data_IF_958921773265
#
_entry.id   IF_958921773265
#
_cell.length_a   1.000
_cell.length_b   1.000
_cell.length_c   1.000
_cell.angle_alpha   90.00
_cell.angle_beta   90.00
_cell.angle_gamma   90.00
#
_symmetry.space_group_name_H-M   'P 1'
#
loop_
_entity.id
_entity.type
_entity.pdbx_description
1 polymer ?
#
# COMPACT_ATOMS: atom_id res chain seq x y z
N UNK A 1 2.35 -30.69 -7.14
CA UNK A 1 2.59 -31.09 -5.38
C UNK A 1 1.50 -30.94 -4.54
N UNK A 2 1.79 -29.78 -4.69
CA UNK A 2 0.54 -29.05 -3.57
C UNK A 2 -0.76 -29.49 -4.04
N UNK A 3 -1.41 -29.50 -5.39
CA UNK A 3 -2.95 -29.78 -5.95
C UNK A 3 -3.30 -31.20 -5.17
N UNK A 4 -1.98 -32.25 -4.46
CA UNK A 4 -2.26 -33.58 -4.19
C UNK A 4 -2.32 -33.66 -2.59
N UNK A 5 -1.48 -32.79 -2.30
CA UNK A 5 -1.33 -32.59 -1.03
C UNK A 5 -2.68 -31.57 -0.01
N UNK A 6 -3.75 -30.78 -0.76
CA UNK A 6 -4.41 -30.16 -0.67
C UNK A 6 -5.45 -30.63 0.72
N UNK A 7 -5.03 -29.80 1.99
CA UNK A 7 -5.59 -30.02 3.33
C UNK A 7 -4.85 -31.16 3.96
N UNK A 8 -3.68 -31.47 3.90
CA UNK A 8 -2.43 -32.24 3.83
C UNK A 8 -1.47 -31.45 4.36
N UNK A 9 -0.57 -32.49 5.03
CA UNK A 9 0.92 -31.83 5.30
C UNK A 9 2.26 -32.56 4.14
N UNK A 10 3.33 -31.51 3.60
CA UNK A 10 4.16 -31.79 3.06
C UNK A 10 5.55 -31.42 4.23
N UNK A 11 5.97 -33.13 3.92
CA UNK A 11 7.23 -33.28 5.52
C UNK A 11 8.13 -33.12 4.26
N UNK A 12 9.44 -31.54 4.66
CA UNK A 12 10.71 -31.38 4.10
C UNK A 12 11.48 -31.97 4.92
N UNK A 13 12.34 -32.39 4.54
CA UNK A 13 13.71 -33.07 4.54
C UNK A 13 15.04 -32.45 3.86
N UNK A 14 16.12 -31.75 4.64
CA UNK A 14 17.15 -30.94 4.26
C UNK A 14 18.21 -32.02 4.45
N UNK A 15 19.39 -32.34 3.33
CA UNK A 15 20.10 -32.47 3.38
C UNK A 15 20.84 -31.57 3.13
N UNK A 16 22.66 -31.35 3.34
CA UNK A 16 23.37 -30.17 3.25
C UNK A 16 24.55 -31.10 3.26
N UNK A 17 25.80 -31.19 1.98
CA UNK A 17 26.64 -32.09 1.67
C UNK A 17 28.10 -30.76 2.15
N UNK A 18 28.93 -31.09 3.11
CA UNK A 18 29.78 -30.09 3.42
C UNK A 18 30.99 -31.03 3.37
N UNK A 19 32.08 -30.94 2.59
CA UNK A 19 33.06 -31.77 1.92
C UNK A 19 32.21 -33.22 1.76
N UNK A 20 32.92 -34.10 2.03
CA UNK A 20 32.46 -35.66 1.66
C UNK A 20 31.40 -35.98 3.00
N UNK A 21 30.58 -35.31 3.69
CA UNK A 21 30.20 -35.81 4.58
C UNK A 21 28.54 -35.33 4.57
N UNK A 22 27.54 -35.57 4.28
CA UNK A 22 25.82 -35.66 4.37
C UNK A 22 25.38 -35.49 5.86
N UNK A 23 24.45 -33.95 6.10
CA UNK A 23 24.12 -33.78 7.30
C UNK A 23 22.54 -33.55 7.16
N UNK A 24 22.08 -34.61 7.77
CA UNK A 24 20.36 -34.01 7.60
C UNK A 24 20.08 -33.53 8.56
N UNK A 25 19.28 -32.08 8.73
CA UNK A 25 18.50 -31.40 9.58
C UNK A 25 17.31 -31.57 10.42
N UNK A 26 16.52 -31.45 10.61
CA UNK A 26 15.35 -31.82 11.65
C UNK A 26 14.63 -31.49 10.38
N UNK A 27 13.71 -32.64 10.28
CA UNK A 27 12.60 -32.35 9.28
C UNK A 27 11.44 -31.10 9.62
N UNK A 28 10.83 -30.28 8.74
CA UNK A 28 9.48 -29.63 9.50
C UNK A 28 8.50 -29.98 8.10
N UNK A 29 7.46 -29.72 8.88
CA UNK A 29 6.20 -29.64 7.76
C UNK A 29 5.90 -28.44 7.65
N UNK A 30 4.69 -28.28 6.19
CA UNK A 30 3.82 -27.44 5.54
C UNK A 30 2.76 -27.37 5.23
N UNK A 31 1.75 -27.37 5.91
CA UNK A 31 0.37 -27.70 5.72
C UNK A 31 -0.13 -26.89 4.54
N UNK A 32 -0.85 -27.61 3.50
CA UNK A 32 -1.52 -26.97 2.35
C UNK A 32 -2.59 -26.85 2.35
N UNK A 33 -3.28 -25.80 2.55
CA UNK A 33 -4.30 -25.07 2.33
C UNK A 33 -5.67 -26.14 1.46
N UNK A 34 -6.37 -26.30 1.79
CA UNK A 34 -7.27 -26.41 0.87
C UNK A 34 -8.10 -25.82 -0.22
N UNK A 35 -7.73 -24.58 0.34
CA UNK A 35 -8.16 -22.74 -0.30
C UNK A 35 -7.09 -23.05 -1.84
N UNK A 36 -8.00 -22.72 -2.48
CA UNK A 36 -7.74 -22.07 -3.72
C UNK A 36 -6.64 -20.98 -4.34
N UNK A 37 -5.48 -20.53 -4.52
CA UNK A 37 -4.81 -19.29 -4.79
C UNK A 37 -5.12 -18.86 -6.29
N UNK A 38 -5.16 -17.50 -6.53
CA UNK A 38 -5.06 -16.88 -7.79
C UNK A 38 -3.71 -17.87 -8.93
N UNK A 39 -3.86 -17.76 -10.21
CA UNK A 39 -2.63 -18.59 -10.59
C UNK A 39 -1.67 -17.45 -11.04
N UNK A 40 -1.54 -16.29 -10.68
CA UNK A 40 -0.46 -15.46 -10.96
C UNK A 40 -0.38 -14.32 -9.66
N UNK A 41 0.34 -14.27 -9.64
CA UNK A 41 1.27 -12.68 -9.09
C UNK A 41 1.61 -11.87 -9.41
N UNK A 42 1.55 -10.41 -8.70
CA UNK A 42 1.81 -9.27 -9.63
C UNK A 42 2.73 -8.72 -8.69
N UNK A 43 3.74 -7.96 -9.03
CA UNK A 43 4.51 -7.15 -8.28
C UNK A 43 5.65 -6.01 -9.24
N UNK A 44 5.95 -5.39 -7.96
CA UNK A 44 6.95 -4.09 -9.01
C UNK A 44 8.34 -4.55 -9.21
N UNK A 45 8.69 -4.57 -10.03
CA UNK A 45 10.26 -4.90 -10.55
C UNK A 45 10.82 -3.51 -10.33
N UNK A 46 11.82 -3.21 -9.33
CA UNK A 46 12.66 -2.06 -9.37
C UNK A 46 14.00 -2.44 -9.35
N UNK A 47 15.04 -1.90 -9.75
CA UNK A 47 16.22 -2.10 -9.63
C UNK A 47 17.03 -1.32 -7.87
N UNK A 48 17.46 -2.27 -7.53
CA UNK A 48 18.12 -1.59 -6.00
C UNK A 48 18.94 -0.02 -6.13
N UNK A 49 19.38 -0.02 -6.99
CA UNK A 49 19.39 1.64 -7.20
C UNK A 49 18.18 2.75 -7.57
N UNK A 50 17.82 3.74 -7.42
CA UNK A 50 16.56 4.82 -7.15
C UNK A 50 16.81 5.72 -8.48
N UNK A 51 18.33 5.46 -9.29
CA UNK A 51 18.57 5.84 -10.68
C UNK A 51 18.56 5.82 -11.62
N UNK A 52 18.07 4.26 -11.65
CA UNK A 52 17.61 3.21 -13.27
C UNK A 52 15.94 2.97 -13.24
N UNK A 53 15.57 4.39 -13.35
CA UNK A 53 13.81 4.39 -13.36
C UNK A 53 13.56 3.53 -15.13
N UNK A 54 14.38 3.52 -16.11
CA UNK A 54 13.75 3.04 -17.44
C UNK A 54 13.69 0.92 -16.63
N UNK A 55 14.24 0.75 -15.94
CA UNK A 55 14.13 -0.98 -15.47
C UNK A 55 13.22 -1.52 -14.66
N UNK A 56 12.25 0.33 -14.28
CA UNK A 56 11.18 0.09 -13.43
C UNK A 56 9.85 -0.54 -13.89
N UNK A 57 9.27 -1.64 -13.66
CA UNK A 57 8.19 -2.53 -14.32
C UNK A 57 7.11 -3.01 -13.54
N UNK A 58 5.93 -3.82 -13.59
CA UNK A 58 5.10 -3.51 -13.28
C UNK A 58 4.86 -5.28 -14.01
N UNK A 59 5.09 -6.35 -13.26
CA UNK A 59 5.21 -7.84 -14.03
C UNK A 59 4.36 -8.55 -13.24
N UNK A 60 3.79 -9.60 -13.90
CA UNK A 60 3.35 -10.96 -13.57
C UNK A 60 4.01 -12.08 -13.47
N UNK A 61 3.61 -13.15 -12.96
CA UNK A 61 4.09 -14.56 -12.97
C UNK A 61 3.12 -15.46 -12.88
N UNK A 62 3.52 -16.42 -14.16
CA UNK A 62 2.23 -17.60 -13.30
C UNK A 62 3.12 -18.32 -11.85
N UNK A 63 1.96 -19.01 -11.49
CA UNK A 63 2.25 -20.10 -9.88
C UNK A 63 2.99 -21.27 -10.33
N UNK A 64 2.33 -21.42 -12.28
CA UNK A 64 2.08 -22.85 -12.32
C UNK A 64 3.09 -23.47 -13.38
N UNK A 65 3.76 -22.43 -13.90
CA UNK A 65 4.77 -22.62 -14.88
C UNK A 65 5.78 -21.86 -14.25
N UNK A 66 6.23 -20.38 -13.90
CA UNK A 66 6.93 -19.27 -13.06
C UNK A 66 6.71 -18.62 -14.83
N UNK A 67 6.58 -18.80 -15.80
CA UNK A 67 6.56 -17.38 -17.16
C UNK A 67 6.44 -16.30 -15.99
N UNK A 68 7.30 -15.61 -16.48
CA UNK A 68 6.87 -13.51 -16.43
C UNK A 68 6.13 -13.11 -17.30
N UNK A 69 5.36 -12.29 -17.21
CA UNK A 69 5.41 -11.05 -18.33
C UNK A 69 4.87 -9.33 -17.89
N UNK A 70 5.57 -8.40 -18.86
CA UNK A 70 5.42 -7.28 -18.18
C UNK A 70 4.03 -6.50 -18.58
N UNK A 71 3.23 -6.41 -17.69
CA UNK A 71 1.70 -5.42 -17.38
C UNK A 71 2.18 -4.04 -18.05
N UNK A 72 3.04 -3.77 -17.05
CA UNK A 72 3.12 -2.40 -17.56
C UNK A 72 4.91 -1.44 -17.07
N UNK A 73 5.45 -1.14 -18.45
CA UNK A 73 7.09 -0.49 -18.46
C UNK A 73 6.84 0.73 -18.35
N UNK A 74 7.83 1.55 -17.37
CA UNK A 74 7.87 2.89 -16.94
C UNK A 74 7.98 3.75 -17.95
N UNK A 75 8.72 3.25 -19.40
CA UNK A 75 8.80 3.70 -20.56
C UNK A 75 7.95 4.28 -21.18
N UNK A 76 6.72 3.44 -21.46
CA UNK A 76 5.48 3.54 -22.12
C UNK A 76 4.62 4.57 -22.13
N UNK A 77 5.25 5.63 -21.27
CA UNK A 77 4.27 6.59 -20.75
C UNK A 77 5.07 8.03 -21.85
N UNK A 78 6.90 7.80 -21.80
CA UNK A 78 7.21 8.38 -22.44
C UNK A 78 9.01 8.18 -22.33
N UNK A 79 9.32 8.43 -23.27
CA UNK A 79 10.51 8.16 -23.73
C UNK A 79 11.95 9.09 -22.94
N UNK A 80 11.40 9.56 -22.07
CA UNK A 80 12.27 10.58 -21.16
C UNK A 80 12.37 9.46 -19.57
N UNK A 81 13.49 9.35 -19.25
CA UNK A 81 13.84 8.76 -18.12
C UNK A 81 13.96 9.22 -17.07
N UNK A 82 14.50 10.48 -16.86
CA UNK A 82 14.86 11.26 -15.75
C UNK A 82 13.37 11.66 -14.67
N UNK A 83 13.82 10.58 -13.66
CA UNK A 83 12.22 11.17 -12.85
C UNK A 83 11.14 10.62 -12.73
N UNK A 84 11.10 9.49 -13.45
CA UNK A 84 9.70 9.13 -13.86
C UNK A 84 9.46 7.71 -13.02
N UNK A 85 8.22 7.12 -12.50
CA UNK A 85 8.19 6.43 -11.39
C UNK A 85 6.97 5.75 -11.84
N UNK A 86 6.50 4.57 -11.47
CA UNK A 86 5.34 3.68 -11.41
C UNK A 86 5.26 2.91 -9.91
N UNK A 87 4.16 3.19 -9.77
CA UNK A 87 3.96 2.68 -8.10
C UNK A 87 2.33 2.23 -7.55
N UNK A 88 2.29 1.86 -6.54
CA UNK A 88 1.28 1.24 -6.10
C UNK A 88 -0.17 0.70 -6.89
N UNK A 89 0.52 -0.07 -7.44
CA UNK A 89 -0.42 -1.01 -8.02
C UNK A 89 -1.31 -1.97 -6.94
N UNK A 90 -2.90 -2.03 -7.67
CA UNK A 90 -3.73 -2.47 -7.07
C UNK A 90 -4.62 -3.15 -7.65
N UNK A 91 -5.45 -4.16 -7.13
CA UNK A 91 -6.58 -4.59 -7.50
C UNK A 91 -7.79 -4.76 -7.02
N UNK A 92 -9.00 -4.63 -7.55
CA UNK A 92 -10.49 -4.84 -6.80
C UNK A 92 -10.29 -6.28 -6.60
N UNK A 93 -10.91 -6.86 -5.70
CA UNK A 93 -11.16 -8.36 -5.00
C UNK A 93 -10.05 -9.31 -5.89
N UNK A 94 -8.59 -8.94 -6.09
CA UNK A 94 -8.02 -9.67 -6.86
C UNK A 94 -8.75 -9.92 -7.99
N UNK A 95 -9.29 -8.94 -8.56
CA UNK A 95 -9.52 -9.26 -10.36
C UNK A 95 -8.62 -8.52 -11.11
N UNK A 96 -7.69 -9.03 -12.61
CA UNK A 96 -7.15 -8.95 -13.12
C UNK A 96 -7.34 -7.98 -14.00
N UNK A 97 -8.81 -7.94 -14.54
CA UNK A 97 -9.55 -6.79 -15.25
C UNK A 97 -10.08 -5.55 -14.65
N UNK A 98 -9.19 -5.06 -13.37
CA UNK A 98 -10.16 -4.21 -12.34
C UNK A 98 -8.74 -4.24 -11.67
N UNK A 99 -7.83 -2.70 -12.20
CA UNK A 99 -6.75 -2.26 -11.62
C UNK A 99 -6.41 -1.41 -11.88
N UNK A 100 -5.41 -0.28 -10.58
CA UNK A 100 -5.30 1.10 -10.86
C UNK A 100 -3.60 0.63 -10.66
N UNK A 101 -2.88 1.88 -10.61
CA UNK A 101 -1.06 2.19 -10.14
C UNK A 101 -1.36 3.73 -10.35
N UNK A 102 -0.61 4.34 -10.04
CA UNK A 102 -0.04 5.63 -9.63
C UNK A 102 1.05 5.96 -10.65
N UNK A 103 1.31 6.60 -11.75
CA UNK A 103 2.34 7.35 -12.60
C UNK A 103 2.73 8.52 -11.78
N UNK A 104 3.96 8.86 -12.25
CA UNK A 104 4.39 10.24 -11.10
C UNK A 104 5.43 10.75 -12.51
N UNK A 105 5.99 12.31 -12.30
CA UNK A 105 6.51 13.20 -12.89
C UNK A 105 6.04 13.55 -14.22
N UNK A 106 6.47 13.97 -15.46
CA UNK A 106 6.04 14.78 -16.61
C UNK A 106 4.65 14.26 -17.34
N UNK A 107 4.42 13.01 -16.41
CA UNK A 107 2.81 12.02 -17.52
C UNK A 107 2.74 11.42 -16.18
N UNK A 108 2.63 12.16 -14.70
CA UNK A 108 2.35 11.80 -13.58
C UNK A 108 0.46 11.66 -14.03
N UNK A 109 -0.19 10.96 -13.07
CA UNK A 109 -1.21 10.53 -12.94
C UNK A 109 -1.75 9.04 -12.16
N UNK A 110 -3.17 9.26 -11.72
CA UNK A 110 -3.73 7.75 -11.40
C UNK A 110 -3.97 6.68 -12.92
N UNK A 111 -3.50 5.70 -13.66
CA UNK A 111 -4.04 4.97 -14.47
C UNK A 111 -4.90 3.73 -13.66
N UNK A 112 -6.11 4.10 -14.46
CA UNK A 112 -7.13 3.07 -14.00
C UNK A 112 -7.98 2.15 -14.96
N UNK A 113 -7.41 0.61 -14.61
CA UNK A 113 -8.35 -0.12 -15.78
C UNK A 113 -9.26 -0.75 -15.04
N UNK A 114 -10.24 -0.75 -15.84
CA UNK A 114 -11.73 -1.22 -15.16
C UNK A 114 -12.34 -2.12 -16.40
N UNK A 115 -12.83 -3.26 -16.39
CA UNK A 115 -13.40 -3.92 -17.67
C UNK A 115 -13.26 -3.59 -18.61
N UNK A 116 -12.00 -3.80 -19.38
CA UNK A 116 -11.80 -3.56 -20.61
C UNK A 116 -11.34 -1.77 -21.20
N UNK A 117 -11.48 -0.99 -20.13
CA UNK A 117 -11.47 0.43 -20.16
C UNK A 117 -10.10 0.67 -19.55
N UNK A 118 -9.53 2.32 -19.80
CA UNK A 118 -8.41 2.40 -19.38
C UNK A 118 -7.98 3.97 -19.36
N UNK A 119 -8.33 4.19 -18.37
CA UNK A 119 -7.79 5.82 -18.26
C UNK A 119 -6.66 6.40 -17.64
N UNK A 120 -6.50 7.70 -17.67
CA UNK A 120 -5.66 8.25 -16.90
C UNK A 120 -6.13 9.49 -15.99
N UNK A 121 -6.37 9.49 -14.91
CA UNK A 121 -7.19 10.86 -14.24
C UNK A 121 -5.88 11.57 -13.48
N UNK A 122 -6.15 12.19 -13.27
CA UNK A 122 -5.60 13.68 -12.35
C UNK A 122 -6.50 13.61 -11.30
N UNK A 123 -5.76 13.68 -10.31
CA UNK A 123 -7.06 13.78 -8.71
C UNK A 123 -6.66 15.05 -8.11
N UNK A 124 -5.46 15.63 -8.80
CA UNK A 124 -4.98 16.79 -7.95
C UNK A 124 -5.70 17.79 -8.11
N UNK A 125 -6.48 18.74 -7.64
CA UNK A 125 -7.31 19.87 -7.82
C UNK A 125 -7.12 21.10 -6.39
N UNK A 126 -7.41 22.22 -6.53
CA UNK A 126 -7.49 23.52 -5.19
C UNK A 126 -7.52 22.64 -3.92
N UNK A 127 -8.81 21.47 -3.71
CA UNK A 127 -9.19 21.35 -2.60
C UNK A 127 -8.06 19.93 -2.23
N UNK A 128 -7.76 19.38 -3.16
CA UNK A 128 -6.94 17.90 -2.55
C UNK A 128 -4.95 17.84 -2.89
N UNK A 129 -4.62 17.78 -1.81
CA UNK A 129 -3.23 18.43 -1.38
C UNK A 129 -2.21 17.80 -2.42
N UNK A 130 -2.63 16.18 -3.13
CA UNK A 130 -1.36 15.89 -3.67
C UNK A 130 -2.03 14.51 -4.61
N UNK A 131 -1.44 13.84 -5.63
CA UNK A 131 -1.85 12.66 -6.34
C UNK A 131 -2.39 11.15 -5.34
N UNK A 132 -3.29 10.72 -5.12
CA UNK A 132 -3.63 9.67 -4.31
C UNK A 132 -2.60 8.66 -3.91
N UNK A 133 -1.69 8.29 -3.48
CA UNK A 133 -1.21 6.83 -2.89
C UNK A 133 -1.80 5.65 -2.42
N UNK A 134 -1.34 4.87 -1.99
CA UNK A 134 -1.90 3.87 -0.68
C UNK A 134 -3.57 3.60 -1.24
N UNK A 135 -3.45 3.15 -2.80
CA UNK A 135 -4.92 2.89 -2.85
C UNK A 135 -5.38 1.72 -2.57
N UNK A 136 -6.86 1.87 -1.78
CA UNK A 136 -7.68 1.10 -1.68
C UNK A 136 -8.85 0.76 -1.97
N UNK A 137 -8.73 -0.32 -2.96
CA UNK A 137 -10.52 -0.01 -3.73
C UNK A 137 -11.46 -1.19 -2.64
N UNK A 138 -12.80 -0.11 -2.74
CA UNK A 138 -14.19 -0.51 -2.06
C UNK A 138 -14.22 -2.07 -2.52
N UNK A 139 -14.58 -3.34 -2.13
CA UNK A 139 -14.96 -4.59 -2.49
C UNK A 139 -15.53 -4.86 -3.74
N UNK A 140 -16.57 -4.17 -3.80
CA UNK A 140 -17.60 -4.11 -4.92
C UNK A 140 -17.72 -2.93 -5.61
N UNK A 141 -17.98 -1.80 -4.82
CA UNK A 141 -18.18 -0.54 -6.07
C UNK A 141 -17.05 -0.02 -6.27
N UNK A 142 -17.33 1.00 -7.61
CA UNK A 142 -16.13 1.24 -8.42
C UNK A 142 -15.52 2.45 -7.34
N UNK A 143 -15.40 2.47 -6.69
CA UNK A 143 -14.50 3.76 -5.77
C UNK A 143 -13.46 2.64 -5.15
N UNK A 144 -12.59 3.68 -4.94
CA UNK A 144 -10.73 3.63 -4.53
C UNK A 144 -10.46 4.97 -3.27
N UNK A 145 -10.25 4.41 -1.94
CA UNK A 145 -10.14 4.93 -1.56
C UNK A 145 -8.71 5.59 -1.27
N UNK A 146 -7.86 6.47 -1.19
CA UNK A 146 -6.25 6.91 -1.34
C UNK A 146 -5.53 7.96 -0.16
N UNK A 147 -4.81 7.71 0.27
CA UNK A 147 -4.10 8.77 1.18
C UNK A 147 -3.71 9.59 -0.09
N UNK A 148 -3.28 10.98 0.17
CA UNK A 148 -2.57 12.52 -0.57
C UNK A 148 -1.42 12.52 0.47
N UNK A 149 -0.72 13.07 -0.15
CA UNK A 149 0.73 13.01 1.15
C UNK A 149 1.56 14.20 0.32
N UNK A 150 2.12 15.19 1.39
CA UNK A 150 3.08 16.05 1.23
C UNK A 150 4.71 15.41 1.62
N UNK A 151 4.97 14.60 0.93
CA UNK A 151 6.26 13.59 1.40
C UNK A 151 7.45 14.34 1.21
N UNK A 152 8.23 14.36 2.35
CA UNK A 152 9.71 14.65 2.30
C UNK A 152 10.52 12.99 2.60
N UNK A 153 12.23 12.69 1.71
CA UNK A 153 12.67 11.49 1.66
C UNK A 153 14.14 12.34 1.87
N UNK A 154 14.37 12.19 3.24
CA UNK A 154 15.82 11.92 3.87
C UNK A 154 16.53 10.74 3.55
N UNK A 155 17.83 10.36 2.86
CA UNK A 155 19.04 9.66 2.85
C UNK A 155 20.01 9.80 4.10
N UNK A 156 20.06 8.73 4.49
CA UNK A 156 21.67 8.37 5.57
C UNK A 156 22.49 7.28 5.39
N UNK A 157 23.95 8.22 5.33
CA UNK A 157 25.00 7.35 4.56
C UNK A 157 25.72 6.84 5.79
N UNK A 158 25.19 7.18 7.48
CA UNK A 158 26.13 6.52 8.75
C UNK A 158 24.90 6.04 9.37
N UNK A 159 23.90 6.60 9.21
CA UNK A 159 22.49 5.76 9.93
C UNK A 159 22.12 4.38 10.01
N UNK A 160 21.72 3.37 10.98
CA UNK A 160 20.88 2.47 10.84
C UNK A 160 19.79 2.65 9.54
N UNK A 161 18.89 3.84 9.88
CA UNK A 161 18.20 4.11 8.72
C UNK A 161 18.80 4.93 8.31
N UNK A 162 18.96 4.33 6.42
CA UNK A 162 19.38 4.58 5.63
C UNK A 162 18.21 5.08 5.08
N UNK A 163 17.06 5.19 5.25
CA UNK A 163 16.02 6.26 4.03
C UNK A 163 15.03 6.40 5.24
N UNK A 164 14.94 7.66 5.22
CA UNK A 164 13.50 8.03 5.88
C UNK A 164 12.78 8.58 5.10
N UNK A 165 11.41 8.28 5.30
CA UNK A 165 10.08 8.73 4.58
C UNK A 165 9.40 9.75 5.56
N UNK A 166 8.96 11.01 5.55
CA UNK A 166 8.31 12.06 6.49
C UNK A 166 7.28 12.59 6.14
N UNK A 167 5.96 12.36 6.12
CA UNK A 167 4.95 13.36 5.59
C UNK A 167 5.26 14.80 6.72
N UNK A 168 4.80 16.12 6.07
CA UNK A 168 4.11 16.81 6.73
C UNK A 168 2.56 17.59 6.21
N UNK A 169 2.09 16.67 5.70
CA UNK A 169 0.71 17.01 5.65
C UNK A 169 -0.03 15.32 5.03
N UNK A 170 -1.06 14.91 5.38
CA UNK A 170 -1.65 14.18 4.85
C UNK A 170 -2.93 13.59 5.46
N UNK A 171 -3.90 13.29 4.40
CA UNK A 171 -5.40 13.50 4.22
C UNK A 171 -5.73 12.05 2.99
N UNK A 172 -7.13 11.60 3.50
CA UNK A 172 -7.85 10.80 3.03
C UNK A 172 -8.62 11.24 2.03
N UNK A 173 -8.64 10.86 1.13
CA UNK A 173 -9.75 10.64 -0.18
C UNK A 173 -10.27 9.72 -1.13
N UNK A 174 -11.79 9.95 -1.63
CA UNK A 174 -12.16 8.94 -1.98
C UNK A 174 -12.42 9.17 -3.65
N UNK A 175 -11.98 8.25 -4.54
CA UNK A 175 -12.32 8.24 -6.21
C UNK A 175 -13.34 7.39 -6.34
N UNK A 176 -14.48 8.10 -7.02
CA UNK A 176 -15.70 8.00 -7.77
C UNK A 176 -14.96 7.19 -9.52
N UNK A 177 -14.74 6.10 -9.70
CA UNK A 177 -14.27 5.58 -11.03
C UNK A 177 -15.65 5.74 -12.19
N UNK A 178 -16.95 5.54 -11.84
CA UNK A 178 -17.68 5.94 -12.94
C UNK A 178 -17.65 7.67 -13.08
N UNK A 179 -18.08 8.38 -11.78
CA UNK A 179 -18.42 10.00 -12.02
C UNK A 179 -17.09 10.30 -12.04
N UNK A 180 -16.26 10.27 -12.08
CA UNK A 180 -14.91 10.71 -12.32
C UNK A 180 -14.31 11.81 -11.19
N UNK A 181 -14.74 11.58 -10.11
CA UNK A 181 -15.07 12.39 -9.13
C UNK A 181 -13.86 12.66 -7.83
N UNK A 182 -13.43 13.03 -7.31
CA UNK A 182 -12.75 13.08 -6.33
C UNK A 182 -13.20 14.12 -4.36
N UNK A 183 -13.59 12.75 -3.94
CA UNK A 183 -13.82 13.64 -2.65
C UNK A 183 -12.79 13.35 -1.12
N UNK A 184 -13.06 14.69 -0.60
CA UNK A 184 -12.22 14.19 0.74
C UNK A 184 -12.89 13.01 1.73
N UNK A 185 -12.44 12.37 2.37
CA UNK A 185 -12.95 11.73 3.57
C UNK A 185 -12.45 12.00 4.75
N UNK A 186 -11.50 12.24 4.98
CA UNK A 186 -10.51 13.14 6.36
C UNK A 186 -9.85 14.34 5.77
N UNK A 187 -9.67 15.64 6.38
CA UNK A 187 -8.50 16.47 5.84
C UNK A 187 -8.20 17.67 6.92
N UNK A 188 -8.44 17.32 8.40
CA UNK A 188 -7.92 17.87 9.31
C UNK A 188 -6.43 18.18 9.54
N UNK A 189 -6.02 19.63 9.54
CA UNK A 189 -4.75 19.96 9.21
C UNK A 189 -3.98 19.65 10.65
N UNK A 190 -4.40 19.14 11.71
CA UNK A 190 -3.89 18.60 12.58
C UNK A 190 -3.24 17.33 12.86
N UNK A 191 -4.12 16.70 11.15
CA UNK A 191 -4.01 14.93 11.48
C UNK A 191 -3.39 14.77 10.14
N UNK A 192 -2.36 13.68 10.43
CA UNK A 192 -2.04 13.23 9.16
C UNK A 192 -2.66 11.55 8.86
N UNK A 193 -3.38 11.58 8.13
CA UNK A 193 -4.10 10.26 7.74
C UNK A 193 -4.05 9.58 6.71
N UNK A 194 -3.60 8.28 6.78
CA UNK A 194 -2.78 7.17 5.78
C UNK A 194 -3.36 6.01 5.48
N UNK A 195 -2.70 4.98 4.81
CA UNK A 195 -3.04 3.44 4.66
C UNK A 195 -4.44 3.30 4.78
N UNK A 196 -5.40 3.70 4.17
CA UNK A 196 -6.96 3.24 3.88
C UNK A 196 -6.95 1.64 3.36
N UNK A 197 -7.74 0.83 4.06
CA UNK A 197 -8.41 0.23 4.18
C UNK A 197 -9.43 -0.59 4.29
N UNK A 198 -10.34 -0.98 3.32
CA UNK A 198 -11.77 -1.24 3.39
C UNK A 198 -12.00 -2.99 4.07
N UNK A 199 -13.23 -2.80 4.55
CA UNK A 199 -13.55 -4.15 5.57
C UNK A 199 -14.14 -5.24 4.10
N UNK A 200 -14.26 -6.80 3.79
CA UNK A 200 -14.48 -7.01 3.26
C UNK A 200 -15.93 -6.80 2.98
N UNK A 201 -16.51 -6.72 3.94
CA UNK A 201 -18.44 -6.29 3.68
C UNK A 201 -18.47 -4.93 3.22
N UNK A 202 -17.34 -4.03 2.94
CA UNK A 202 -17.43 -2.78 2.42
C UNK A 202 -18.13 -2.16 3.12
N UNK A 203 -18.12 -2.45 4.82
CA UNK A 203 -19.38 -1.01 5.34
C UNK A 203 -17.82 -0.42 6.86
N UNK A 204 -16.82 -0.72 6.30
CA UNK A 204 -15.73 0.30 7.12
C UNK A 204 -14.62 0.72 6.16
N UNK A 205 -14.12 1.62 6.58
CA UNK A 205 -12.93 2.16 5.60
C UNK A 205 -12.10 2.26 6.98
N UNK A 206 -10.82 1.51 7.53
CA UNK A 206 -9.61 1.45 8.50
C UNK A 206 -8.79 2.52 7.95
N UNK A 207 -8.39 3.38 8.51
CA UNK A 207 -6.88 3.96 8.33
C UNK A 207 -5.97 4.08 9.32
N UNK A 208 -4.93 4.87 8.92
CA UNK A 208 -4.20 5.11 10.65
C UNK A 208 -4.23 6.72 10.49
N UNK A 209 -4.17 7.23 11.76
CA UNK A 209 -4.14 8.39 12.04
C UNK A 209 -3.22 9.11 13.13
N UNK A 210 -2.15 10.53 13.05
CA UNK A 210 -1.57 10.80 13.76
C UNK A 210 -1.79 12.25 14.34
N UNK A 211 -1.71 12.37 15.26
CA UNK A 211 -2.35 14.39 15.94
C UNK A 211 -1.09 14.74 16.33
N UNK A 212 -0.63 16.14 15.56
CA UNK A 212 0.79 16.58 15.13
C UNK A 212 0.12 18.09 14.94
N UNK A 213 0.53 18.96 16.42
CA UNK A 213 0.35 20.25 16.24
C UNK A 213 1.64 20.79 15.89
N UNK A 214 1.56 21.83 15.12
CA UNK A 214 2.78 22.56 14.27
C UNK A 214 3.15 23.75 15.54
N UNK A 215 3.95 23.94 16.07
CA UNK A 215 4.62 24.71 17.19
C UNK A 215 5.21 26.09 16.52
N UNK A 216 6.10 25.43 16.11
CA UNK A 216 7.36 26.25 15.55
C UNK A 216 7.10 27.84 14.47
N UNK A 217 7.84 28.52 14.55
CA UNK A 217 7.80 29.86 13.32
C UNK A 217 8.41 29.15 12.01
N UNK A 218 9.05 27.68 12.52
CA UNK A 218 10.15 27.09 11.31
C UNK A 218 8.65 26.41 10.08
N UNK A 219 9.43 26.40 8.72
CA UNK A 219 8.31 25.62 8.01
C UNK A 219 7.85 24.16 8.27
N UNK A 220 6.44 23.80 7.93
CA UNK A 220 6.41 22.16 8.34
C UNK A 220 7.07 21.02 8.30
N UNK A 221 7.69 21.13 7.14
CA UNK A 221 8.70 20.06 6.86
C UNK A 221 9.39 19.79 7.33
N UNK A 222 10.00 21.10 8.10
CA UNK A 222 11.65 20.92 8.76
C UNK A 222 11.39 21.01 10.32
N UNK A 223 9.38 21.10 10.27
CA UNK A 223 9.28 21.10 11.70
C UNK A 223 8.93 19.22 12.22
N UNK A 224 8.33 18.46 10.91
CA UNK A 224 8.02 17.30 11.29
C UNK A 224 9.34 16.61 11.60
N UNK A 225 10.38 16.94 10.29
CA UNK A 225 11.75 15.86 10.69
C UNK A 225 12.36 16.13 12.20
N UNK A 226 12.63 17.39 12.63
CA UNK A 226 12.74 17.69 14.07
C UNK A 226 11.89 17.15 14.91
N UNK A 227 11.03 16.78 15.11
CA UNK A 227 10.32 16.32 15.93
C UNK A 227 8.99 14.89 15.42
N UNK A 228 9.70 14.29 14.42
CA UNK A 228 9.56 12.74 13.75
C UNK A 228 9.12 12.13 15.20
N UNK A 229 9.62 12.06 16.33
CA UNK A 229 9.02 10.83 17.26
C UNK A 229 8.27 11.02 17.88
N UNK A 230 7.66 12.40 17.94
CA UNK A 230 6.40 12.77 18.21
C UNK A 230 5.26 12.39 17.67
N UNK A 231 5.27 12.42 15.95
CA UNK A 231 4.69 11.66 15.31
C UNK A 231 4.32 9.90 15.54
N UNK A 232 3.54 9.81 16.28
CA UNK A 232 2.81 8.64 16.20
C UNK A 232 1.67 8.28 15.67
N UNK A 233 1.28 7.31 15.25
CA UNK A 233 -0.09 6.58 14.08
C UNK A 233 -0.78 5.54 14.96
N UNK A 234 -1.93 6.01 15.58
CA UNK A 234 -2.82 5.23 15.85
C UNK A 234 -4.04 4.23 14.83
N UNK A 235 -4.54 3.52 14.90
CA UNK A 235 -5.75 3.23 13.94
C UNK A 235 -7.02 3.63 14.02
N UNK A 236 -7.45 3.95 12.98
CA UNK A 236 -9.09 4.45 13.35
C UNK A 236 -9.70 3.66 12.36
N UNK A 237 -11.78 3.48 12.40
CA UNK A 237 -12.17 3.75 11.23
C UNK A 237 -13.24 4.40 11.20
N UNK A 238 -13.82 4.36 10.01
CA UNK A 238 -15.07 5.15 9.82
C UNK A 238 -16.52 4.17 9.16
N UNK A 239 -17.52 4.35 9.41
CA UNK A 239 -18.70 3.07 8.71
C UNK A 239 -18.87 4.03 7.44
N UNK A 240 -19.02 3.18 6.52
CA UNK A 240 -19.79 3.54 5.57
C UNK A 240 -21.10 2.92 4.81
N UNK A 241 -21.72 3.61 4.17
CA UNK A 241 -23.11 3.71 4.05
C UNK A 241 -22.99 3.12 2.61
N UNK A 242 -23.05 2.43 1.63
CA UNK A 242 -22.76 2.20 0.72
C UNK A 242 -24.05 2.83 -0.71
N UNK A 243 -25.22 2.92 -0.05
CA UNK A 243 -26.85 3.30 -0.36
C UNK A 243 -26.67 4.68 -0.56
N UNK A 244 -25.88 5.61 0.55
CA UNK A 244 -26.12 6.77 0.51
C UNK A 244 -24.90 7.68 0.25
N UNK A 245 -23.83 6.73 -0.26
CA UNK A 245 -22.70 7.29 0.01
C UNK A 245 -21.67 7.95 1.13
N UNK A 246 -22.06 7.73 2.26
CA UNK A 246 -21.73 8.57 3.15
C UNK A 246 -20.88 7.77 3.90
N UNK A 247 -19.39 8.79 5.15
CA UNK A 247 -19.38 7.93 6.06
C UNK A 247 -19.77 8.67 7.74
N UNK A 248 -19.97 7.74 8.59
CA UNK A 248 -19.81 7.83 9.96
C UNK A 248 -18.56 8.92 10.58
N UNK A 249 -19.20 8.71 12.02
CA UNK A 249 -17.72 9.39 12.53
C UNK A 249 -16.49 8.51 12.70
N UNK A 250 -15.51 9.17 12.99
CA UNK A 250 -14.31 8.59 13.37
C UNK A 250 -14.49 7.65 14.56
N UNK A 251 -13.86 6.29 14.62
CA UNK A 251 -13.80 5.78 15.91
C UNK A 251 -12.00 5.34 16.20
N UNK A 252 -11.56 5.09 17.24
CA UNK A 252 -10.72 4.69 17.76
C UNK A 252 -10.18 3.12 17.41
N UNK A 253 -9.94 2.76 16.23
CA UNK A 253 -9.58 1.07 16.91
C UNK A 253 -8.77 0.69 17.84
N UNK A 254 -7.69 1.15 17.77
CA UNK A 254 -6.25 0.49 18.34
C UNK A 254 -5.53 2.22 18.36
N UNK A 255 -5.09 1.90 19.71
CA UNK A 255 -3.98 3.27 20.67
C UNK A 255 -2.69 3.25 20.31
N UNK A 256 -2.19 3.01 19.45
CA UNK A 256 -0.74 2.89 19.35
C UNK A 256 0.09 3.90 19.96
N UNK A 257 -0.14 5.11 19.92
CA UNK A 257 0.19 6.22 20.25
C UNK A 257 0.55 6.31 22.10
N UNK A 258 0.03 5.63 22.60
CA UNK A 258 -0.54 5.40 24.24
C UNK A 258 0.54 4.59 24.47
N UNK A 259 1.07 4.11 23.78
CA UNK A 259 1.76 2.74 23.83
C UNK A 259 3.49 3.57 23.16
N UNK A 260 3.89 4.94 23.03
CA UNK A 260 5.17 5.21 22.55
C UNK A 260 4.96 4.43 20.92
N UNK A 261 4.55 4.06 20.40
CA UNK A 261 4.64 3.09 19.22
C UNK A 261 3.60 4.14 18.13
N UNK A 262 3.79 3.21 16.93
CA UNK A 262 3.22 3.81 15.52
C UNK A 262 2.63 2.46 15.14
N UNK A 263 1.48 2.66 14.52
CA UNK A 263 0.71 1.20 13.90
C UNK A 263 0.59 1.69 12.28
N UNK A 264 0.72 1.03 11.43
CA UNK A 264 1.06 1.06 9.86
C UNK A 264 0.36 0.17 8.98
N UNK A 265 0.00 0.28 8.14
CA UNK A 265 -0.08 -0.92 6.74
C UNK A 265 -1.44 -1.24 7.38
N UNK A 266 -2.58 -1.49 7.83
CA UNK A 266 -3.63 -1.86 8.51
C UNK A 266 -4.28 -2.49 7.09
N UNK A 267 -4.73 -4.19 7.47
CA UNK A 267 -5.24 -5.25 6.74
C UNK A 267 -6.45 -6.03 7.17
N UNK A 268 -7.57 -5.80 6.90
CA UNK A 268 -8.83 -6.90 7.64
C UNK A 268 -8.57 -8.28 6.57
N UNK A 269 -8.32 -9.39 7.83
CA UNK A 269 -9.06 -10.85 6.84
C UNK A 269 -10.02 -10.63 6.03
N UNK A 270 -9.56 -11.50 5.10
CA UNK A 270 -10.60 -12.35 4.01
C UNK A 270 -12.81 -12.45 4.99
N UNK A 271 -11.83 -13.15 5.79
CA UNK A 271 -13.24 -13.20 6.89
C UNK A 271 -13.85 -11.98 8.05
N UNK A 272 -13.33 -11.13 8.04
CA UNK A 272 -13.91 -9.57 8.75
C UNK A 272 -13.14 -9.86 10.36
N UNK A 273 -12.67 -10.88 10.56
CA UNK A 273 -12.47 -11.20 11.84
C UNK A 273 -11.25 -10.88 12.84
N UNK A 274 -9.82 -10.20 12.17
CA UNK A 274 -8.80 -10.37 12.08
C UNK A 274 -8.35 -8.73 11.14
N UNK A 275 -7.72 -8.19 12.23
CA UNK A 275 -7.11 -6.98 11.66
C UNK A 275 -5.27 -7.35 11.98
N UNK A 276 -4.55 -7.29 10.86
CA UNK A 276 -3.40 -7.02 10.57
C UNK A 276 -2.55 -5.98 10.83
N UNK A 277 -1.40 -5.39 11.49
CA UNK A 277 -0.77 -4.36 11.31
C UNK A 277 0.66 -4.31 11.33
N UNK A 278 1.70 -3.55 10.92
CA UNK A 278 2.53 -3.14 11.68
C UNK A 278 2.71 -2.34 12.32
N UNK A 279 3.95 -2.56 13.13
CA UNK A 279 3.87 -1.52 14.62
C UNK A 279 5.43 -1.44 14.84
N UNK A 280 5.89 -0.19 15.28
CA UNK A 280 7.28 0.58 15.54
C UNK A 280 7.77 1.52 16.24
N UNK A 281 8.75 1.97 16.49
CA UNK A 281 8.59 3.03 17.50
C UNK A 281 8.74 4.52 16.97
N UNK A 282 8.88 4.13 15.33
CA UNK A 282 9.07 5.29 14.29
C UNK A 282 7.70 5.98 14.24
N UNK A 283 7.63 6.56 13.30
CA UNK A 283 6.12 6.81 12.66
C UNK A 283 7.04 6.64 11.06
N UNK A 284 6.01 5.48 10.13
CA UNK A 284 6.47 4.65 9.28
C UNK A 284 6.04 4.65 8.06
N UNK A 285 7.17 4.80 7.03
CA UNK A 285 7.29 4.57 5.73
C UNK A 285 7.78 3.42 5.42
#
# INVERSE_FOLDING_TARGET
LTSKAAGGDITVEVFVKNDDKWTRFKPFAIHVSKDSIDPYISYRLIAPSYVTYEELTINQRCLENYDESVIYNNMLLSVETEGQCINCHNYQAYNPNRMQFHARQNHGGTVVAYDGKVKKVNMKNDSILSAGVYPAWHPWLKLIAYSTNKTMQSFHTSDINKIEVFDSQSDLIIYDVDKNEVTNIENDSTEFECYPAWSPDGEWLYYVSAHFEFRDTIPHEAECIKRSKEIKYSIYRKSFNPETMQFGPREMVFDAASLGKSATLPRISPDGKYLLFSMGEWGCF
#
